data_IF_258017508233
#
_entry.id   IF_258017508233
#
_cell.length_a   1.000
_cell.length_b   1.000
_cell.length_c   1.000
_cell.angle_alpha   90.00
_cell.angle_beta   90.00
_cell.angle_gamma   90.00
#
_symmetry.space_group_name_H-M   'P 1'
#
loop_
_entity.id
_entity.type
_entity.pdbx_description
1 polymer ?
#
# COMPACT_ATOMS: atom_id res chain seq x y z
N UNK A 1 -14.07 -28.57 -7.63
CA UNK A 1 -13.32 -28.25 -6.46
C UNK A 1 -12.61 -27.18 -5.83
N UNK A 2 -11.88 -26.15 -6.41
CA UNK A 2 -11.90 -25.16 -5.91
C UNK A 2 -13.14 -24.35 -5.14
N UNK A 3 -14.29 -24.33 -5.32
CA UNK A 3 -15.31 -23.66 -4.60
C UNK A 3 -15.95 -24.64 -3.46
N UNK A 4 -15.84 -26.08 -3.96
CA UNK A 4 -15.95 -26.73 -2.66
C UNK A 4 -14.62 -26.85 -1.23
N UNK A 5 -13.72 -26.28 -1.35
CA UNK A 5 -12.26 -26.12 -0.71
C UNK A 5 -13.19 -24.28 -0.05
N UNK A 6 -13.45 -23.25 -1.32
CA UNK A 6 -14.04 -22.07 -0.46
C UNK A 6 -14.81 -21.61 0.47
N UNK A 7 -15.97 -23.20 0.27
CA UNK A 7 -17.42 -23.15 0.75
C UNK A 7 -16.39 -23.51 2.22
N UNK A 8 -15.88 -24.51 2.28
CA UNK A 8 -15.49 -25.42 3.53
C UNK A 8 -14.71 -24.56 4.07
N UNK A 9 -14.08 -23.92 3.92
CA UNK A 9 -12.88 -22.24 4.49
C UNK A 9 -13.83 -21.46 4.88
N UNK A 10 -14.72 -21.45 4.41
CA UNK A 10 -15.98 -20.36 4.61
C UNK A 10 -16.62 -20.75 6.30
N UNK A 11 -17.38 -21.94 6.21
CA UNK A 11 -17.79 -22.81 7.31
C UNK A 11 -16.67 -22.96 8.27
N UNK A 12 -15.68 -23.27 7.94
CA UNK A 12 -14.95 -23.24 9.20
C UNK A 12 -14.07 -22.32 9.78
N UNK A 13 -14.43 -20.74 9.29
CA UNK A 13 -14.15 -19.52 9.82
C UNK A 13 -15.39 -19.32 10.44
N UNK A 14 -16.51 -19.40 10.45
CA UNK A 14 -17.75 -18.99 10.94
C UNK A 14 -17.78 -20.05 12.27
N UNK A 15 -17.45 -21.44 12.06
CA UNK A 15 -17.54 -21.75 13.90
C UNK A 15 -16.42 -21.19 14.90
N UNK A 16 -15.49 -20.42 14.12
CA UNK A 16 -14.61 -19.73 14.96
C UNK A 16 -15.38 -18.44 15.04
N UNK A 17 -15.65 -18.66 16.69
CA UNK A 17 -16.40 -17.04 16.77
C UNK A 17 -15.80 -16.21 17.94
N UNK A 18 -13.95 -16.50 17.03
CA UNK A 18 -13.02 -15.40 17.65
C UNK A 18 -13.03 -13.47 17.06
N UNK A 19 -12.91 -14.42 15.75
CA UNK A 19 -12.65 -12.73 14.98
C UNK A 19 -12.61 -12.91 13.86
N UNK A 20 -13.36 -12.11 12.79
CA UNK A 20 -13.63 -11.85 11.49
C UNK A 20 -12.77 -12.34 10.56
N UNK A 21 -13.22 -13.16 9.56
CA UNK A 21 -12.21 -13.38 8.15
C UNK A 21 -11.37 -12.04 7.83
N UNK A 22 -11.89 -11.33 7.87
CA UNK A 22 -11.34 -9.51 7.46
C UNK A 22 -10.09 -9.66 8.13
N UNK A 23 -10.21 -9.84 9.78
CA UNK A 23 -9.31 -9.68 10.72
C UNK A 23 -8.01 -10.43 10.26
N UNK A 24 -7.88 -11.41 9.82
CA UNK A 24 -7.01 -12.90 9.10
C UNK A 24 -6.32 -12.81 8.41
N UNK A 25 -7.27 -11.91 7.11
CA UNK A 25 -6.99 -11.16 5.90
C UNK A 25 -6.11 -10.20 6.23
N UNK A 26 -6.40 -9.47 6.66
CA UNK A 26 -5.13 -8.15 7.15
C UNK A 26 -4.39 -8.47 8.22
N UNK A 27 -4.59 -9.40 9.52
CA UNK A 27 -3.29 -9.90 10.08
C UNK A 27 -1.82 -10.50 8.79
N UNK A 28 -2.51 -11.29 8.40
CA UNK A 28 -1.81 -12.43 7.25
C UNK A 28 -1.12 -11.19 6.13
N UNK A 29 -2.02 -10.25 5.67
CA UNK A 29 -1.73 -8.99 4.84
C UNK A 29 -0.67 -8.32 5.19
N UNK A 30 -0.77 -7.84 6.67
CA UNK A 30 0.55 -7.04 7.59
C UNK A 30 1.96 -7.89 7.77
N UNK A 31 1.60 -8.95 7.89
CA UNK A 31 2.90 -10.08 8.21
C UNK A 31 3.37 -9.91 7.17
N UNK A 32 2.87 -10.55 5.90
CA UNK A 32 3.44 -10.69 4.96
C UNK A 32 4.41 -9.90 4.04
N UNK A 33 2.98 -8.84 3.46
CA UNK A 33 3.20 -8.10 2.77
C UNK A 33 4.20 -6.52 2.70
N UNK A 34 4.02 -6.58 4.06
CA UNK A 34 5.02 -5.23 5.20
C UNK A 34 6.28 -5.62 4.90
N UNK A 35 6.79 -6.51 5.35
CA UNK A 35 7.85 -6.77 5.11
C UNK A 35 9.08 -6.52 4.24
N UNK A 36 7.74 -7.19 3.24
CA UNK A 36 8.62 -7.49 1.58
C UNK A 36 8.22 -5.97 0.73
N UNK A 37 7.27 -5.17 0.82
CA UNK A 37 6.92 -3.89 -0.01
C UNK A 37 8.28 -2.93 0.45
N UNK A 38 8.78 -2.88 1.70
CA UNK A 38 9.58 -1.68 2.35
C UNK A 38 10.99 -2.10 1.41
N UNK A 39 11.90 -2.94 1.13
CA UNK A 39 12.95 -3.44 0.47
C UNK A 39 12.66 -2.73 -0.68
N UNK A 40 11.69 -2.91 -1.55
CA UNK A 40 10.83 -3.28 -3.10
C UNK A 40 10.51 -1.37 -2.71
N UNK A 41 10.42 -0.89 -2.37
CA UNK A 41 10.30 0.82 -1.97
C UNK A 41 11.80 1.46 -2.30
N UNK A 42 11.97 0.86 -0.98
CA UNK A 42 13.50 1.30 -0.84
C UNK A 42 14.57 1.35 -1.59
N UNK A 43 14.40 0.29 -2.56
CA UNK A 43 15.28 -0.01 -3.51
C UNK A 43 15.50 0.78 -4.52
N UNK A 44 13.75 1.30 -5.06
CA UNK A 44 13.57 1.91 -6.49
C UNK A 44 14.03 3.65 -6.12
N UNK A 45 14.51 3.93 -4.83
CA UNK A 45 14.85 5.40 -4.39
C UNK A 45 16.49 5.11 -3.91
N UNK A 46 16.80 4.04 -3.44
CA UNK A 46 18.40 3.80 -3.11
C UNK A 46 19.02 3.40 -3.92
N UNK A 47 20.09 3.62 -4.43
CA UNK A 47 21.13 3.10 -5.82
C UNK A 47 22.30 2.62 -4.42
N UNK A 48 22.58 2.93 -3.66
CA UNK A 48 23.76 2.30 -2.71
C UNK A 48 22.86 1.18 -1.65
N UNK A 49 22.59 0.27 -2.42
CA UNK A 49 22.11 -1.35 -1.24
C UNK A 49 22.99 -2.30 -1.56
N UNK A 50 23.38 -2.99 -0.74
CA UNK A 50 23.86 -3.93 -1.17
C UNK A 50 23.06 -5.40 -1.57
N UNK A 51 23.19 -6.43 -2.46
CA UNK A 51 22.46 -7.04 -2.78
C UNK A 51 21.51 -7.91 -1.89
N UNK A 52 22.15 -8.10 -0.69
CA UNK A 52 21.85 -9.33 0.56
C UNK A 52 20.87 -8.02 1.47
N UNK A 53 20.73 -6.53 0.88
CA UNK A 53 19.49 -6.01 1.93
C UNK A 53 18.33 -6.01 2.12
N UNK A 54 17.56 -6.85 0.84
CA UNK A 54 16.33 -7.30 0.84
C UNK A 54 16.03 -8.22 1.35
N UNK A 55 16.62 -9.26 1.82
CA UNK A 55 16.47 -10.13 2.28
C UNK A 55 16.82 -10.22 3.66
N UNK A 56 17.76 -9.14 4.65
CA UNK A 56 18.23 -9.16 5.84
C UNK A 56 16.66 -7.56 5.96
N UNK A 57 16.72 -6.98 5.42
CA UNK A 57 15.71 -5.94 5.96
C UNK A 57 14.07 -7.11 5.89
N UNK A 58 13.76 -8.18 5.42
CA UNK A 58 12.36 -8.71 5.21
C UNK A 58 12.77 -9.86 6.61
N UNK A 59 14.24 -10.41 7.36
CA UNK A 59 13.68 -11.47 8.21
C UNK A 59 13.71 -10.58 9.23
N UNK A 60 14.41 -9.08 9.24
CA UNK A 60 14.26 -8.42 10.78
C UNK A 60 13.27 -7.60 10.84
N UNK A 61 12.35 -7.07 10.40
CA UNK A 61 10.98 -6.63 10.09
C UNK A 61 9.81 -8.05 10.42
N UNK A 62 10.30 -9.07 9.83
CA UNK A 62 9.41 -10.30 10.94
C UNK A 62 9.04 -10.37 12.56
N UNK A 63 10.43 -10.09 13.05
CA UNK A 63 10.68 -9.84 14.41
C UNK A 63 9.46 -9.25 14.92
N UNK A 64 9.45 -8.17 14.85
CA UNK A 64 8.14 -6.86 15.59
C UNK A 64 7.01 -7.79 14.91
N UNK A 65 6.65 -8.24 13.78
CA UNK A 65 5.54 -8.78 14.02
C UNK A 65 5.53 -10.56 14.56
N UNK A 66 6.37 -10.94 14.73
CA UNK A 66 6.07 -12.28 15.70
C UNK A 66 6.18 -11.80 17.18
N UNK A 67 6.81 -10.33 17.77
CA UNK A 67 7.23 -10.42 18.98
C UNK A 67 5.43 -9.62 19.40
N UNK A 68 4.47 -9.03 18.39
CA UNK A 68 3.50 -8.35 18.49
C UNK A 68 2.22 -9.43 18.52
N UNK A 69 2.84 -10.88 18.26
CA UNK A 69 1.92 -11.95 18.16
C UNK A 69 2.19 -12.53 19.99
N UNK A 70 3.49 -13.46 20.21
CA UNK A 70 3.67 -13.12 21.52
C UNK A 70 3.89 -12.44 22.81
N UNK A 71 3.82 -11.17 22.45
CA UNK A 71 3.51 -10.17 23.64
C UNK A 71 3.63 -10.73 24.75
N UNK A 72 2.43 -10.98 24.78
CA UNK A 72 1.30 -11.50 26.26
C UNK A 72 2.62 -12.87 26.93
N UNK A 73 2.65 -13.71 25.97
CA UNK A 73 3.77 -14.86 26.34
C UNK A 73 4.44 -14.33 27.16
N UNK A 74 5.82 -13.47 26.25
CA UNK A 74 6.84 -13.01 26.51
C UNK A 74 7.13 -12.12 27.69
N UNK A 75 5.55 -11.16 27.93
CA UNK A 75 5.23 -10.72 29.23
C UNK A 75 5.40 -11.17 30.35
N UNK A 76 4.52 -12.47 30.02
CA UNK A 76 4.09 -13.59 31.48
C UNK A 76 5.67 -13.99 31.40
N UNK A 77 7.04 -14.56 30.49
CA UNK A 77 7.82 -15.11 30.96
C UNK A 77 8.90 -14.31 31.64
N UNK A 78 9.04 -12.93 31.01
CA UNK A 78 10.18 -11.68 31.77
C UNK A 78 9.70 -11.14 32.96
N UNK A 79 8.24 -10.90 33.18
CA UNK A 79 7.59 -10.28 34.52
C UNK A 79 6.88 -11.02 35.33
N UNK A 80 6.58 -12.25 34.88
CA UNK A 80 5.14 -13.56 35.68
C UNK A 80 3.75 -12.51 35.57
N UNK A 81 3.14 -13.57 35.65
CA UNK A 81 1.45 -13.16 35.86
C UNK A 81 1.27 -11.69 36.03
N UNK A 82 0.32 -11.27 35.13
CA UNK A 82 -0.04 -9.24 34.81
C UNK A 82 -0.40 -8.85 35.89
N UNK A 83 -1.05 -10.04 36.68
CA UNK A 83 -1.57 -9.68 37.81
C UNK A 83 -0.84 -9.44 39.00
N UNK A 84 0.33 -8.88 39.22
CA UNK A 84 1.52 -8.81 40.59
C UNK A 84 2.70 -7.98 40.27
N UNK A 85 3.23 -8.17 38.82
CA UNK A 85 4.58 -7.11 38.37
C UNK A 85 4.46 -5.82 38.03
N UNK A 86 2.91 -5.30 38.19
CA UNK A 86 2.95 -3.61 37.07
C UNK A 86 3.66 -2.62 38.00
N UNK A 87 4.39 -2.99 39.07
CA UNK A 87 5.28 -1.63 39.76
C UNK A 87 6.34 -1.72 39.46
N UNK A 88 6.90 -2.28 38.43
CA UNK A 88 8.59 -2.11 38.60
C UNK A 88 8.76 -2.34 37.25
N UNK A 89 8.29 -1.85 36.09
CA UNK A 89 8.42 -1.97 34.64
C UNK A 89 7.84 -0.88 33.87
N UNK A 90 9.39 0.15 33.10
CA UNK A 90 9.17 1.54 32.88
C UNK A 90 7.96 1.20 31.53
N UNK A 91 7.06 2.36 31.59
CA UNK A 91 5.81 2.38 30.88
C UNK A 91 5.56 1.34 29.34
N UNK A 92 7.31 2.19 28.59
CA UNK A 92 7.38 1.42 27.65
C UNK A 92 7.42 -0.34 27.62
N UNK A 93 7.83 -0.58 28.28
CA UNK A 93 7.79 -2.20 28.53
C UNK A 93 6.65 -3.11 28.47
N UNK A 94 5.47 -2.20 28.92
CA UNK A 94 4.06 -2.62 29.15
C UNK A 94 3.50 -2.33 27.60
N UNK A 95 3.74 -1.31 27.06
CA UNK A 95 3.27 -0.94 25.62
C UNK A 95 4.28 -1.84 24.95
N UNK A 96 5.39 -2.22 25.01
CA UNK A 96 5.71 -3.07 23.89
C UNK A 96 4.82 -5.39 23.88
N UNK A 97 4.79 -4.86 25.17
CA UNK A 97 4.75 -6.51 25.84
C UNK A 97 3.68 -6.89 26.15
N UNK A 98 2.92 -5.89 27.10
CA UNK A 98 2.01 -5.84 27.69
C UNK A 98 0.15 -6.56 27.25
N UNK A 99 0.04 -5.80 26.02
CA UNK A 99 -1.01 -6.27 25.22
C UNK A 99 -0.52 -6.73 24.01
N UNK A 100 -1.77 -7.17 23.06
CA UNK A 100 -1.60 -7.65 21.76
C UNK A 100 -1.55 -6.61 20.88
N UNK A 101 -0.76 -6.33 20.44
CA UNK A 101 -0.45 -5.13 19.20
C UNK A 101 -1.24 -5.39 18.43
N UNK A 102 -2.26 -3.91 18.20
CA UNK A 102 -3.21 -3.48 17.10
C UNK A 102 -2.61 -3.45 15.24
N UNK A 103 -3.20 -3.55 14.98
CA UNK A 103 -3.15 -4.03 13.55
C UNK A 103 -2.14 -2.80 12.99
N UNK A 104 -2.73 -1.33 13.44
CA UNK A 104 -1.66 -0.20 12.95
C UNK A 104 -0.42 -0.19 13.44
N UNK A 105 -0.55 -0.51 14.82
CA UNK A 105 0.82 -0.70 15.81
C UNK A 105 1.87 -1.31 14.97
N UNK A 106 1.51 -2.79 14.41
CA UNK A 106 2.34 -3.61 13.57
C UNK A 106 2.45 -2.86 12.25
N UNK A 107 1.69 -2.62 11.87
CA UNK A 107 1.99 -1.64 10.53
C UNK A 107 3.54 -1.07 10.54
N UNK A 108 2.98 0.13 11.58
CA UNK A 108 3.73 1.34 11.49
C UNK A 108 4.92 0.98 12.31
N UNK A 109 5.09 -0.35 13.28
CA UNK A 109 6.46 -0.24 13.56
C UNK A 109 7.51 -1.22 12.30
N UNK A 110 6.77 -2.14 11.68
CA UNK A 110 7.24 -2.80 10.93
C UNK A 110 8.03 -2.05 9.97
N UNK A 111 6.57 -0.66 9.32
CA UNK A 111 7.73 -0.08 8.35
C UNK A 111 8.94 0.99 8.76
N UNK A 112 9.01 1.05 9.98
CA UNK A 112 10.03 2.40 11.29
C UNK A 112 11.17 1.14 11.07
N UNK A 113 10.93 0.12 11.44
CA UNK A 113 11.98 -0.84 11.58
C UNK A 113 12.50 -1.51 10.22
N UNK A 114 11.83 -1.64 9.21
CA UNK A 114 12.22 -2.23 8.23
C UNK A 114 12.84 -0.97 7.19
N UNK A 115 13.05 0.56 7.29
CA UNK A 115 13.04 1.62 6.79
C UNK A 115 14.61 1.70 7.35
N UNK A 116 14.88 2.02 8.63
CA UNK A 116 15.60 1.67 9.51
C UNK A 116 16.76 0.91 9.19
N UNK A 117 16.74 -0.64 9.25
CA UNK A 117 17.10 -1.69 9.05
C UNK A 117 18.12 -1.54 7.09
N UNK A 118 17.16 -1.61 6.85
CA UNK A 118 17.16 -0.78 4.93
C UNK A 118 18.61 -0.34 5.15
N UNK A 119 18.02 1.41 5.93
CA UNK A 119 18.81 2.03 5.96
C UNK A 119 20.45 1.80 6.63
N UNK A 120 20.55 1.07 7.39
CA UNK A 120 21.78 0.92 7.85
C UNK A 120 22.28 -0.35 7.00
N UNK A 121 22.13 -0.87 6.09
CA UNK A 121 22.74 -1.21 5.08
C UNK A 121 23.41 -0.82 3.99
N UNK A 122 22.80 0.81 3.37
CA UNK A 122 23.31 1.30 2.40
C UNK A 122 25.08 1.38 2.73
N UNK A 123 26.00 1.83 3.86
CA UNK A 123 26.98 1.65 4.19
C UNK A 123 27.87 0.15 3.81
N UNK A 124 27.19 -0.57 3.55
CA UNK A 124 27.87 -1.64 3.43
C UNK A 124 27.71 -2.02 2.05
N UNK A 125 27.13 -0.93 1.30
CA UNK A 125 26.68 -1.09 -0.21
C UNK A 125 28.04 -2.19 -0.89
N UNK A 126 29.53 -1.38 -0.50
CA UNK A 126 30.70 -1.82 -1.45
C UNK A 126 30.82 -3.71 -0.98
N UNK A 127 30.10 -4.28 -0.22
CA UNK A 127 30.24 -6.01 -0.13
C UNK A 127 29.86 -6.43 -1.33
N UNK A 128 28.81 -6.26 -2.56
CA UNK A 128 28.27 -6.42 -3.27
C UNK A 128 29.61 -6.69 -4.70
N UNK A 129 28.87 -8.02 -5.38
CA UNK A 129 29.85 -7.93 -6.53
C UNK A 129 29.98 -6.77 -7.78
N UNK A 130 30.85 -6.32 -8.60
CA UNK A 130 30.95 -5.44 -9.09
C UNK A 130 29.74 -5.36 -10.26
N UNK A 131 29.41 -6.84 -10.83
CA UNK A 131 28.53 -7.19 -11.74
C UNK A 131 26.64 -6.75 -11.03
N UNK A 132 26.82 -6.52 -9.84
CA UNK A 132 25.33 -6.40 -9.16
C UNK A 132 25.49 -4.88 -9.52
N UNK A 133 26.37 -4.06 -8.98
CA UNK A 133 27.01 -2.31 -9.24
C UNK A 133 26.54 -1.98 -10.74
N UNK A 134 27.03 -2.73 -11.76
CA UNK A 134 26.08 -2.60 -12.91
C UNK A 134 25.35 -2.73 -13.51
N UNK A 135 24.54 -3.30 -13.22
CA UNK A 135 23.26 -3.84 -12.81
C UNK A 135 22.41 -2.68 -12.20
N UNK A 136 22.71 -2.46 -11.26
CA UNK A 136 21.91 -1.34 -10.50
C UNK A 136 22.25 -0.13 -11.35
N UNK A 137 23.61 -0.26 -11.37
CA UNK A 137 23.45 1.81 -12.23
C UNK A 137 22.65 1.72 -13.76
N UNK A 138 22.65 0.14 -14.50
CA UNK A 138 21.36 0.73 -15.86
C UNK A 138 20.27 0.30 -15.36
N UNK A 139 19.72 0.20 -14.47
CA UNK A 139 18.20 0.27 -13.89
C UNK A 139 18.17 2.10 -13.70
N UNK A 140 19.23 2.09 -13.17
CA UNK A 140 18.60 4.10 -12.66
C UNK A 140 18.87 4.24 -13.47
N UNK A 141 20.02 4.28 -14.45
CA UNK A 141 19.85 4.83 -15.65
C UNK A 141 18.54 5.08 -16.65
N UNK A 142 18.22 3.39 -16.76
CA UNK A 142 16.50 3.83 -17.83
C UNK A 142 15.50 4.05 -16.93
N UNK A 143 15.85 4.02 -15.45
CA UNK A 143 14.43 4.77 -14.81
C UNK A 143 14.95 6.70 -15.37
N UNK A 144 15.79 7.04 -14.70
CA UNK A 144 15.93 8.47 -15.52
C UNK A 144 16.22 8.85 -16.66
N UNK A 145 15.93 7.88 -17.76
CA UNK A 145 15.72 8.50 -18.99
C UNK A 145 14.61 8.45 -19.28
N UNK A 146 14.30 9.87 -19.88
CA UNK A 146 12.99 10.67 -19.96
C UNK A 146 12.22 9.40 -20.84
N UNK A 147 11.04 9.59 -21.30
CA UNK A 147 9.94 8.48 -21.83
C UNK A 147 9.72 9.59 -23.09
N UNK A 148 9.91 9.20 -24.31
CA UNK A 148 9.49 9.92 -25.60
C UNK A 148 8.48 9.75 -25.62
N UNK A 149 7.07 10.42 -25.46
CA UNK A 149 5.74 10.18 -25.69
C UNK A 149 5.65 9.81 -27.13
N UNK A 150 6.09 10.40 -27.72
CA UNK A 150 5.57 10.63 -29.48
C UNK A 150 6.00 9.03 -29.88
N UNK A 151 6.83 8.69 -29.16
CA UNK A 151 7.38 7.70 -30.15
C UNK A 151 7.06 6.06 -29.72
N UNK A 152 6.91 5.85 -28.08
CA UNK A 152 7.01 4.80 -27.08
C UNK A 152 5.41 4.70 -26.17
N UNK A 153 4.43 5.63 -26.38
CA UNK A 153 3.45 6.17 -25.30
C UNK A 153 2.24 5.82 -26.13
N UNK A 154 2.31 5.91 -27.75
CA UNK A 154 0.98 6.12 -28.30
C UNK A 154 0.30 7.60 -28.00
N UNK A 155 -0.75 6.93 -28.12
CA UNK A 155 -1.87 8.13 -27.88
C UNK A 155 -2.16 8.74 -26.02
N UNK A 156 -2.28 9.76 -25.88
CA UNK A 156 -2.37 10.12 -24.50
C UNK A 156 -3.94 9.84 -23.99
N UNK A 157 -2.95 8.37 -22.61
CA UNK A 157 -4.30 8.27 -22.12
C UNK A 157 -4.45 8.72 -20.59
N UNK A 158 -4.04 9.42 -20.14
CA UNK A 158 -4.04 10.17 -18.74
C UNK A 158 -5.36 10.72 -18.63
N UNK A 159 -6.24 11.15 -19.30
CA UNK A 159 -7.01 11.43 -18.83
C UNK A 159 -8.40 10.17 -18.60
N UNK A 160 -8.24 9.65 -19.74
CA UNK A 160 -8.61 7.86 -19.16
C UNK A 160 -8.33 7.30 -18.29
N UNK A 161 -7.34 7.68 -17.67
CA UNK A 161 -6.85 6.33 -16.64
C UNK A 161 -7.53 7.53 -15.35
N UNK A 162 -7.43 8.55 -14.74
CA UNK A 162 -7.99 9.66 -14.19
C UNK A 162 -9.19 9.42 -13.83
N UNK A 163 -10.05 9.45 -15.20
CA UNK A 163 -11.59 8.88 -15.10
C UNK A 163 -11.83 7.15 -14.00
N UNK A 164 -11.22 6.32 -14.66
CA UNK A 164 -11.32 5.29 -14.25
C UNK A 164 -10.93 5.00 -12.97
N UNK A 165 -9.72 5.55 -12.27
CA UNK A 165 -9.34 5.46 -10.69
C UNK A 165 -10.30 6.20 -10.42
N UNK A 166 -11.05 7.49 -10.89
CA UNK A 166 -11.43 8.03 -9.72
C UNK A 166 -13.00 7.57 -9.87
N UNK A 167 -13.30 6.73 -10.75
CA UNK A 167 -15.43 6.42 -10.81
C UNK A 167 -15.27 5.00 -9.92
N UNK A 168 -13.74 4.21 -9.69
CA UNK A 168 -13.83 2.76 -9.24
C UNK A 168 -13.68 3.70 -7.62
N UNK A 169 -12.87 4.65 -7.29
CA UNK A 169 -12.88 5.33 -5.99
C UNK A 169 -14.41 5.43 -5.46
N UNK A 170 -15.22 6.37 -6.30
CA UNK A 170 -16.18 6.75 -6.35
C UNK A 170 -17.02 5.40 -5.89
N UNK A 171 -17.07 4.34 -6.28
CA UNK A 171 -17.89 3.25 -6.56
C UNK A 171 -17.74 2.42 -4.97
N UNK A 172 -16.76 2.01 -4.82
CA UNK A 172 -15.59 1.95 -3.45
C UNK A 172 -16.45 2.19 -2.33
N UNK A 173 -16.12 4.07 -2.26
CA UNK A 173 -16.42 4.60 -1.28
C UNK A 173 -18.17 4.92 -1.08
N UNK A 174 -18.93 4.75 -2.11
CA UNK A 174 -20.36 4.41 -1.80
C UNK A 174 -20.35 3.29 -1.22
N UNK A 175 -20.09 2.31 -1.58
CA UNK A 175 -20.31 0.56 -1.64
C UNK A 175 -20.31 0.52 0.13
N UNK A 176 -18.73 1.06 0.79
CA UNK A 176 -18.37 1.07 1.86
C UNK A 176 -19.43 2.14 2.96
N UNK A 177 -19.80 3.10 2.40
CA UNK A 177 -21.05 4.03 2.88
C UNK A 177 -22.14 3.11 3.50
N UNK A 178 -22.49 2.16 2.11
CA UNK A 178 -23.88 1.04 2.47
C UNK A 178 -23.75 0.62 3.07
N UNK A 179 -22.39 -0.91 3.27
CA UNK A 179 -21.90 -1.57 4.40
C UNK A 179 -22.41 -0.90 5.71
N UNK A 180 -21.87 0.68 5.62
CA UNK A 180 -22.03 0.63 7.61
C UNK A 180 -23.44 1.18 7.62
N UNK A 181 -24.30 1.34 7.60
CA UNK A 181 -25.73 1.03 7.50
C UNK A 181 -26.11 -0.56 7.90
N UNK A 182 -25.16 -1.27 7.25
CA UNK A 182 -26.04 -3.07 7.29
C UNK A 182 -25.60 -3.49 8.72
N UNK A 183 -24.10 -2.74 9.32
CA UNK A 183 -23.19 -3.26 10.36
C UNK A 183 -23.30 -2.40 11.99
N UNK A 184 -24.26 -2.94 12.90
CA UNK A 184 -24.48 -2.02 13.75
C UNK A 184 -23.30 -2.20 14.99
N UNK A 185 -22.48 -0.97 14.79
CA UNK A 185 -21.44 -0.58 15.50
C UNK A 185 -21.79 0.59 15.87
N UNK A 186 -20.53 1.08 17.42
CA UNK A 186 -20.73 2.27 18.28
C UNK A 186 -21.08 3.40 17.11
N UNK A 187 -22.12 4.96 17.65
CA UNK A 187 -21.91 5.60 16.94
C UNK A 187 -20.83 6.32 16.47
N UNK A 188 -19.76 6.32 17.09
CA UNK A 188 -18.44 6.55 17.09
C UNK A 188 -17.45 6.13 16.28
N UNK A 189 -18.04 4.79 16.02
CA UNK A 189 -17.09 3.86 14.66
C UNK A 189 -17.99 4.03 13.61
N UNK A 190 -19.32 4.21 13.35
CA UNK A 190 -20.15 4.83 12.26
C UNK A 190 -19.61 5.95 11.80
N UNK A 191 -19.18 7.15 12.62
CA UNK A 191 -18.77 8.24 12.22
C UNK A 191 -16.92 8.17 11.40
N UNK A 192 -16.44 7.27 12.17
CA UNK A 192 -14.91 7.15 11.51
C UNK A 192 -15.16 6.41 9.95
N UNK A 193 -16.26 5.30 9.79
CA UNK A 193 -16.36 4.95 9.01
C UNK A 193 -16.75 6.03 7.48
N UNK A 194 -18.19 6.86 7.94
CA UNK A 194 -18.50 7.26 7.21
C UNK A 194 -17.45 8.38 6.50
N UNK A 195 -16.22 9.09 8.05
CA UNK A 195 -15.24 9.91 7.29
C UNK A 195 -14.51 9.10 6.10
N UNK A 196 -13.90 8.31 6.68
CA UNK A 196 -12.96 7.12 5.55
C UNK A 196 -13.61 6.97 4.29
N UNK A 197 -15.05 6.73 4.43
CA UNK A 197 -15.71 6.45 2.85
C UNK A 197 -16.27 7.89 2.08
N UNK A 198 -16.26 8.90 2.99
CA UNK A 198 -16.42 10.18 2.21
C UNK A 198 -15.06 10.73 1.66
N UNK A 199 -13.69 10.42 2.31
CA UNK A 199 -13.17 11.18 1.84
C UNK A 199 -12.35 10.19 0.74
N UNK A 200 -12.70 9.05 0.25
CA UNK A 200 -12.43 8.17 -0.83
C UNK A 200 -13.32 8.30 -1.70
N UNK A 201 -14.63 8.35 -1.65
CA UNK A 201 -16.11 9.00 -2.36
C UNK A 201 -15.22 10.40 -2.89
N UNK A 202 -14.65 11.04 -2.07
CA UNK A 202 -14.25 12.75 -2.12
C UNK A 202 -12.93 12.90 -3.07
N UNK A 203 -11.99 12.35 -2.82
CA UNK A 203 -11.08 11.85 -4.05
C UNK A 203 -11.35 11.54 -5.15
N UNK A 204 -11.64 10.37 -5.20
CA UNK A 204 -12.42 9.60 -6.45
C UNK A 204 -13.51 10.91 -7.08
N UNK A 205 -14.04 11.89 -6.78
CA UNK A 205 -15.39 12.78 -7.47
C UNK A 205 -13.95 13.90 -7.68
N UNK A 206 -12.92 13.94 -6.92
CA UNK A 206 -12.03 15.09 -8.00
C UNK A 206 -11.65 14.72 -8.96
N UNK A 207 -10.64 13.68 -8.92
CA UNK A 207 -9.99 12.52 -9.73
C UNK A 207 -10.91 12.79 -11.07
N UNK A 208 -11.98 11.97 -11.03
CA UNK A 208 -13.08 11.79 -12.03
C UNK A 208 -13.82 13.01 -12.79
N UNK A 209 -13.80 14.22 -11.84
CA UNK A 209 -14.09 15.57 -12.53
C UNK A 209 -13.24 16.38 -13.28
N UNK A 210 -11.58 16.40 -12.68
CA UNK A 210 -10.33 16.59 -13.85
C UNK A 210 -10.08 15.98 -14.77
N UNK A 211 -10.31 14.73 -14.39
CA UNK A 211 -10.15 13.63 -15.99
C UNK A 211 -10.84 14.11 -16.66
N UNK A 212 -12.36 13.94 -16.46
CA UNK A 212 -13.53 14.59 -17.62
C UNK A 212 -13.03 15.80 -18.13
N UNK A 213 -12.17 16.85 -17.50
CA UNK A 213 -12.29 18.31 -18.04
C UNK A 213 -10.98 17.98 -18.82
N UNK A 214 -9.76 17.57 -18.19
CA UNK A 214 -8.83 17.03 -18.87
C UNK A 214 -9.70 16.76 -20.39
N UNK A 215 -10.18 15.82 -20.13
CA UNK A 215 -10.04 14.64 -21.69
C UNK A 215 -10.97 15.40 -22.98
N UNK A 216 -12.20 16.39 -21.68
CA UNK A 216 -12.88 16.81 -23.37
C UNK A 216 -12.03 18.20 -23.49
N UNK A 217 -10.79 18.44 -22.67
CA UNK A 217 -9.99 19.98 -23.88
C UNK A 217 -9.16 18.95 -24.56
N UNK A 218 -8.59 18.13 -24.65
CA UNK A 218 -7.86 17.62 -25.18
C UNK A 218 -8.67 16.99 -26.75
N UNK A 219 -9.91 16.33 -26.38
CA UNK A 219 -10.79 16.08 -27.56
C UNK A 219 -11.17 17.51 -28.47
N UNK A 220 -11.69 18.74 -27.87
CA UNK A 220 -11.85 19.94 -28.66
C UNK A 220 -10.29 20.66 -29.31
N UNK A 221 -9.16 20.60 -28.37
CA UNK A 221 -8.40 20.61 -29.27
C UNK A 221 -7.76 19.92 -30.02
N UNK A 222 -8.03 18.74 -30.41
CA UNK A 222 -7.87 17.93 -31.37
C UNK A 222 -8.71 18.15 -32.68
N UNK A 223 -10.05 18.27 -32.57
CA UNK A 223 -11.17 18.65 -32.95
C UNK A 223 -10.74 19.97 -34.44
N UNK A 224 -10.15 21.26 -33.39
CA UNK A 224 -9.83 22.13 -33.84
C UNK A 224 -8.33 22.21 -34.83
N UNK A 225 -7.40 21.40 -34.61
CA UNK A 225 -6.67 20.99 -34.91
C UNK A 225 -6.60 19.92 -36.15
N UNK A 226 -7.51 19.26 -36.22
CA UNK A 226 -8.17 18.90 -37.54
C UNK A 226 -8.98 19.60 -38.62
N UNK A 227 -9.69 20.30 -37.85
CA UNK A 227 -10.11 21.51 -38.92
C UNK A 227 -8.99 22.51 -39.72
N UNK A 228 -8.69 22.96 -38.47
CA UNK A 228 -7.41 23.98 -39.17
C UNK A 228 -6.35 22.92 -40.69
N UNK A 229 -5.81 21.92 -40.53
CA UNK A 229 -5.21 20.67 -41.40
C UNK A 229 -6.35 20.90 -42.30
N UNK A 230 -7.48 20.36 -42.25
CA UNK A 230 -8.49 20.53 -43.36
C UNK A 230 -9.01 21.91 -44.40
N UNK A 231 -8.82 23.05 -43.36
CA UNK A 231 -8.89 24.31 -44.20
C UNK A 231 -7.36 24.78 -45.08
N UNK A 232 -6.01 24.18 -44.43
CA UNK A 232 -4.86 24.94 -45.30
C UNK A 232 -5.22 23.67 -46.54
N UNK A 233 -5.31 22.41 -46.52
CA UNK A 233 -5.39 21.20 -47.87
C UNK A 233 -6.01 21.64 -48.98
N UNK A 234 -7.63 22.29 -48.26
CA UNK A 234 -8.26 22.74 -49.12
C UNK A 234 -7.48 24.04 -49.92
N UNK A 235 -7.06 24.80 -49.19
CA UNK A 235 -6.59 26.02 -49.65
C UNK A 235 -5.46 25.85 -50.69
N UNK A 236 -4.30 24.80 -50.60
CA UNK A 236 -3.05 24.55 -51.55
C UNK A 236 -3.82 23.70 -52.68
N UNK A 237 -4.98 23.14 -52.59
CA UNK A 237 -5.39 22.40 -54.18
C UNK A 237 -5.91 23.54 -55.26
N UNK A 238 -6.54 25.08 -54.81
CA UNK A 238 -6.92 25.93 -55.49
C UNK A 238 -5.43 26.54 -56.21
#
# INVERSE_FOLDING_TARGET
MFGVCIIGLALYFEAQQGKGVFTWMLGIGAMIGVPMSIPMLMGLFVKRAPSWAAIVTVCITMVPSVLGIYAKSIAGYFYGDAAQGAQAVDDLSIYLTGNPWSFQTKLLLNLVVGVTVFACTIPFARTSSQAYHDKVSAFFKRMHTPVDLATEVGELNDGKQLVVMGRFSMITGCLITLLCFAVNVSAGEHWAVLFVAGTVAGVGSILNFLGMRYNNRTRVLAEQAQSEAQAVCVTETI
#
